data_IF_127716288668
#
_entry.id   IF_127716288668
#
_cell.length_a   1.000
_cell.length_b   1.000
_cell.length_c   1.000
_cell.angle_alpha   90.00
_cell.angle_beta   90.00
_cell.angle_gamma   90.00
#
_symmetry.space_group_name_H-M   'P 1'
#
loop_
_entity.id
_entity.type
_entity.pdbx_description
1 polymer ?
#
# COMPACT_ATOMS: atom_id res chain seq x y z
N UNK A 1 -28.95 38.13 22.22
CA UNK A 1 -27.42 37.79 22.85
C UNK A 1 -27.66 36.57 22.02
N UNK A 2 -26.57 36.48 21.76
CA UNK A 2 -26.59 35.04 20.66
C UNK A 2 -25.57 33.87 22.01
N UNK A 3 -27.02 32.99 22.31
CA UNK A 3 -26.38 31.97 22.50
C UNK A 3 -25.97 30.70 21.84
N UNK A 4 -24.37 30.37 21.65
CA UNK A 4 -23.75 29.37 21.03
C UNK A 4 -23.11 28.53 22.07
N UNK A 5 -24.18 27.69 22.33
CA UNK A 5 -23.55 26.77 23.41
C UNK A 5 -24.19 25.27 22.68
N UNK A 6 -23.75 25.17 21.59
CA UNK A 6 -23.11 24.07 20.96
C UNK A 6 -21.75 23.55 20.88
N UNK A 7 -21.04 23.34 22.54
CA UNK A 7 -19.68 22.84 22.92
C UNK A 7 -19.70 21.14 23.05
N UNK A 8 -19.98 20.79 21.67
CA UNK A 8 -20.38 19.79 21.11
C UNK A 8 -19.18 18.37 22.08
N UNK A 9 -20.23 18.06 23.13
CA UNK A 9 -19.01 17.17 23.94
C UNK A 9 -19.14 15.74 23.66
N UNK A 10 -18.45 15.67 22.72
CA UNK A 10 -18.04 14.45 22.01
C UNK A 10 -16.87 13.87 22.86
N UNK A 11 -17.99 12.79 23.25
CA UNK A 11 -17.31 11.72 24.13
C UNK A 11 -16.04 11.23 23.41
N UNK A 12 -15.11 11.48 24.20
CA UNK A 12 -13.34 10.48 23.48
C UNK A 12 -13.59 9.43 23.71
N UNK A 13 -13.99 8.57 22.56
CA UNK A 13 -13.60 7.34 23.29
C UNK A 13 -12.10 6.89 23.70
N UNK A 14 -11.90 5.68 24.90
CA UNK A 14 -10.51 5.86 25.44
C UNK A 14 -9.64 5.38 24.17
N UNK A 15 -8.32 6.02 23.46
CA UNK A 15 -7.85 5.85 22.84
C UNK A 15 -6.84 4.13 23.08
N UNK A 16 -7.57 3.32 22.51
CA UNK A 16 -7.27 2.09 22.53
C UNK A 16 -5.52 1.89 21.97
N UNK A 17 -4.52 1.70 23.60
CA UNK A 17 -3.35 2.11 23.40
C UNK A 17 -2.68 0.69 22.30
N UNK A 18 -3.82 -0.47 22.61
CA UNK A 18 -3.51 -1.78 22.17
C UNK A 18 -3.39 -1.78 20.90
N UNK A 19 -3.83 -0.90 20.01
CA UNK A 19 -4.03 -0.61 18.15
C UNK A 19 -2.81 -0.17 18.14
N UNK A 20 -2.43 1.09 18.65
CA UNK A 20 -1.46 1.90 18.49
C UNK A 20 -0.23 1.17 18.65
N UNK A 21 0.07 0.61 19.80
CA UNK A 21 1.51 -0.10 20.20
C UNK A 21 1.75 -1.37 18.81
N UNK A 22 0.47 -2.44 18.42
CA UNK A 22 0.52 -3.22 17.39
C UNK A 22 1.00 -2.38 15.82
N UNK A 23 0.59 -1.11 15.57
CA UNK A 23 1.14 -0.30 14.19
C UNK A 23 2.33 -0.13 14.70
N UNK A 24 2.96 0.07 15.46
CA UNK A 24 4.44 0.50 16.21
C UNK A 24 5.06 -0.67 15.18
N UNK A 25 4.97 -2.00 15.93
CA UNK A 25 5.55 -3.08 15.80
C UNK A 25 5.27 -3.47 14.17
N UNK A 26 4.59 -3.30 13.72
CA UNK A 26 4.55 -3.40 12.53
C UNK A 26 5.07 -2.71 11.50
N UNK A 27 5.05 -1.36 12.00
CA UNK A 27 5.80 -0.29 11.58
C UNK A 27 7.40 -0.66 11.22
N UNK A 28 7.70 -1.15 12.48
CA UNK A 28 8.51 -1.38 12.66
C UNK A 28 10.21 -2.35 12.35
N UNK A 29 8.53 -3.87 11.83
CA UNK A 29 8.93 -4.67 11.24
C UNK A 29 9.17 -4.43 9.94
N UNK A 30 8.58 -3.95 8.82
CA UNK A 30 8.11 -3.25 7.55
C UNK A 30 10.02 -2.66 7.27
N UNK A 31 10.19 -1.27 8.29
CA UNK A 31 11.53 -0.68 8.15
C UNK A 31 12.41 -1.55 8.38
N UNK A 32 12.46 -2.22 9.30
CA UNK A 32 14.36 -3.73 9.06
C UNK A 32 13.64 -3.91 7.46
N UNK A 33 12.98 -5.00 7.20
CA UNK A 33 12.67 -5.49 5.75
C UNK A 33 13.36 -4.68 4.90
N UNK A 34 12.67 -3.29 5.11
CA UNK A 34 13.24 -2.51 4.04
C UNK A 34 14.75 -1.70 3.78
N UNK A 35 15.48 -1.67 5.60
CA UNK A 35 16.48 -1.45 5.46
C UNK A 35 17.78 -2.64 5.23
N UNK A 36 17.47 -3.58 5.44
CA UNK A 36 17.72 -5.09 5.01
C UNK A 36 17.62 -5.30 3.24
N UNK A 37 16.53 -4.74 2.67
CA UNK A 37 16.33 -4.84 0.90
C UNK A 37 17.48 -3.62 0.46
N UNK A 38 17.28 -2.45 1.35
CA UNK A 38 18.44 -1.63 0.82
C UNK A 38 19.82 -2.15 0.78
N UNK A 39 20.21 -2.89 2.14
CA UNK A 39 21.04 -3.16 2.07
C UNK A 39 22.15 -4.64 0.91
N UNK A 40 21.37 -4.99 0.87
CA UNK A 40 21.16 -5.62 -0.15
C UNK A 40 21.14 -5.12 -1.75
N UNK A 41 20.58 -4.57 -1.78
CA UNK A 41 20.72 -3.36 -3.01
C UNK A 41 22.09 -2.58 -3.37
N UNK A 42 22.34 -2.77 -2.03
CA UNK A 42 24.04 -2.31 -1.97
C UNK A 42 25.36 -2.75 -2.26
N UNK A 43 25.08 -4.38 -1.78
CA UNK A 43 26.07 -5.19 -1.73
C UNK A 43 26.35 -6.30 -2.81
N UNK A 44 25.22 -6.95 -3.77
CA UNK A 44 25.03 -7.30 -4.75
C UNK A 44 24.73 -6.72 -5.67
N UNK A 45 25.98 -6.82 -6.60
CA UNK A 45 25.90 -6.55 -8.05
C UNK A 45 24.52 -6.84 -8.91
N UNK A 46 23.77 -5.45 -9.74
CA UNK A 46 23.28 -5.05 -10.57
C UNK A 46 22.80 -6.17 -11.45
N UNK A 47 22.24 -6.96 -11.38
CA UNK A 47 21.76 -7.99 -12.01
C UNK A 47 20.35 -8.44 -12.24
N UNK A 48 19.50 -9.63 -13.12
CA UNK A 48 18.91 -9.81 -13.20
C UNK A 48 18.18 -10.40 -11.70
N UNK A 49 18.79 -10.90 -11.24
CA UNK A 49 18.45 -11.36 -9.34
C UNK A 49 18.12 -10.38 -8.60
N UNK A 50 18.86 -9.24 -8.51
CA UNK A 50 18.87 -8.10 -7.85
C UNK A 50 17.01 -7.47 -7.97
N UNK A 51 17.07 -7.11 -9.37
CA UNK A 51 15.77 -6.68 -9.88
C UNK A 51 14.42 -7.69 -9.52
N UNK A 52 14.61 -8.96 -9.39
CA UNK A 52 13.68 -10.05 -9.16
C UNK A 52 13.48 -9.86 -7.74
N UNK A 53 14.22 -10.30 -6.97
CA UNK A 53 14.35 -9.95 -5.23
C UNK A 53 13.69 -8.49 -4.99
N UNK A 54 14.12 -7.36 -5.50
CA UNK A 54 13.36 -6.04 -4.97
C UNK A 54 11.72 -5.94 -5.37
N UNK A 55 11.64 -6.58 -6.32
CA UNK A 55 10.10 -6.58 -7.15
C UNK A 55 9.86 -7.74 -5.99
N UNK A 56 9.84 -8.48 -6.02
CA UNK A 56 9.25 -9.52 -4.81
C UNK A 56 9.01 -9.35 -3.54
N UNK A 57 10.09 -8.56 -2.88
CA UNK A 57 10.22 -7.61 -1.41
C UNK A 57 9.09 -6.93 -1.83
N UNK A 58 9.14 -5.82 -2.69
CA UNK A 58 8.70 -4.81 -2.39
C UNK A 58 6.65 -5.25 -2.41
N UNK A 59 6.52 -6.00 -3.24
CA UNK A 59 5.10 -6.66 -3.44
C UNK A 59 4.62 -7.39 -2.16
N UNK A 60 5.81 -8.08 -1.41
CA UNK A 60 5.34 -8.99 -0.33
C UNK A 60 5.01 -8.15 0.90
N UNK A 61 5.83 -6.76 0.73
CA UNK A 61 6.38 -5.35 2.11
C UNK A 61 4.49 -4.39 1.64
N UNK A 62 3.98 -4.14 0.30
CA UNK A 62 2.73 -3.94 -0.01
C UNK A 62 1.68 -4.66 0.39
N UNK A 63 1.54 -6.19 0.13
CA UNK A 63 0.66 -6.74 0.80
C UNK A 63 0.56 -6.15 2.03
N UNK A 64 1.87 -6.63 3.18
CA UNK A 64 2.07 -6.50 4.36
C UNK A 64 1.27 -5.51 5.24
N UNK A 65 1.20 -4.43 4.44
CA UNK A 65 0.92 -2.85 4.68
C UNK A 65 -0.71 -3.25 4.59
N UNK A 66 -1.11 -3.42 3.72
CA UNK A 66 -2.32 -3.37 3.21
C UNK A 66 -3.18 -4.26 4.32
N UNK A 67 -2.84 -5.09 4.58
CA UNK A 67 -3.47 -6.41 5.48
C UNK A 67 -3.27 -5.78 6.48
N UNK A 68 -2.07 -5.32 6.90
CA UNK A 68 -2.21 -5.05 8.48
C UNK A 68 -2.28 -3.47 8.95
N UNK A 69 -1.91 -2.62 8.34
CA UNK A 69 -2.35 -1.45 8.67
C UNK A 69 -3.81 -0.67 7.93
N UNK A 70 -4.48 -1.34 6.91
CA UNK A 70 -5.81 -1.35 6.41
C UNK A 70 -6.65 -2.46 7.45
N UNK A 71 -6.99 -2.50 8.15
CA UNK A 71 -7.83 -3.42 9.70
C UNK A 71 -8.47 -4.43 8.54
N UNK A 72 -7.85 -4.92 7.42
CA UNK A 72 -8.63 -6.27 6.61
C UNK A 72 -9.18 -7.13 7.32
N UNK A 73 -8.33 -7.25 8.31
CA UNK A 73 -8.31 -8.74 8.50
C UNK A 73 -9.74 -8.99 9.62
N UNK A 74 -10.57 -7.88 10.29
CA UNK A 74 -11.38 -7.85 11.13
C UNK A 74 -12.72 -7.86 10.21
N UNK A 75 -13.05 -6.37 10.07
CA UNK A 75 -14.32 -5.86 9.70
C UNK A 75 -14.73 -4.96 8.65
N UNK A 76 -13.98 -4.78 7.22
CA UNK A 76 -14.40 -4.53 6.37
C UNK A 76 -14.16 -4.71 5.13
N UNK A 77 -14.59 -5.73 4.79
CA UNK A 77 -14.81 -6.50 3.31
C UNK A 77 -15.29 -4.82 2.22
N UNK A 78 -15.36 -4.04 2.44
CA UNK A 78 -15.74 -2.99 1.67
C UNK A 78 -14.55 -2.32 1.06
N UNK A 79 -13.34 -2.51 1.93
CA UNK A 79 -12.25 -1.66 2.51
C UNK A 79 -11.17 -2.23 1.30
N UNK A 80 -11.02 -3.27 1.64
CA UNK A 80 -10.70 -4.18 0.36
C UNK A 80 -11.32 -4.10 -0.80
N UNK A 81 -12.47 -4.00 -1.04
CA UNK A 81 -12.82 -3.32 -2.39
C UNK A 81 -12.58 -2.01 -2.78
N UNK A 82 -12.84 -1.32 -2.22
CA UNK A 82 -11.86 0.17 -2.41
C UNK A 82 -10.67 0.25 -2.77
N UNK A 83 -9.53 -0.90 -2.47
CA UNK A 83 -8.39 -0.28 -3.31
C UNK A 83 -8.26 -1.50 -4.12
N UNK A 84 -8.61 -2.85 -4.01
CA UNK A 84 -8.64 -3.45 -5.23
C UNK A 84 -9.51 -3.46 -6.66
N UNK A 85 -10.81 -1.93 -6.67
CA UNK A 85 -11.10 -1.90 -7.86
C UNK A 85 -10.29 -1.05 -8.40
N UNK A 86 -9.62 0.27 -8.05
CA UNK A 86 -8.56 1.09 -8.22
C UNK A 86 -7.05 0.41 -8.81
N UNK A 87 -7.09 -0.97 -8.09
CA UNK A 87 -5.44 -1.16 -8.79
C UNK A 87 -5.86 -2.08 -9.87
N UNK A 88 -6.59 -2.55 -9.73
CA UNK A 88 -7.74 -3.68 -11.07
C UNK A 88 -7.86 -2.43 -12.25
N UNK A 89 -8.01 -1.46 -12.36
CA UNK A 89 -8.62 -0.38 -12.85
C UNK A 89 -6.68 0.34 -13.76
N UNK A 90 -6.06 0.17 -12.47
CA UNK A 90 -4.68 0.73 -13.57
C UNK A 90 -4.26 -0.50 -13.91
N UNK A 91 -4.04 -1.56 -13.81
CA UNK A 91 -3.97 -3.25 -14.33
C UNK A 91 -4.05 -2.83 -15.79
N UNK A 92 -5.94 -2.75 -16.10
CA UNK A 92 -6.34 -2.91 -17.23
C UNK A 92 -5.95 -1.83 -17.86
N UNK A 93 -5.50 -0.43 -17.61
CA UNK A 93 -5.43 0.89 -18.69
C UNK A 93 -3.89 0.70 -18.60
N UNK A 94 -2.99 -0.05 -18.23
CA UNK A 94 -1.57 -0.44 -18.51
C UNK A 94 -2.11 -1.18 -19.69
N UNK A 95 -2.54 -2.24 -19.81
CA UNK A 95 -2.55 -3.05 -21.05
C UNK A 95 -3.01 -2.71 -22.14
N UNK A 96 -4.10 -1.80 -21.92
CA UNK A 96 -4.92 -1.40 -22.64
C UNK A 96 -3.93 -0.14 -23.76
N UNK A 97 -3.55 0.65 -22.77
CA UNK A 97 -2.22 1.82 -23.45
C UNK A 97 -0.70 0.85 -24.34
N UNK A 98 -0.52 -0.60 -23.71
CA UNK A 98 0.40 -1.37 -24.24
C UNK A 98 -0.35 -1.53 -25.88
N UNK A 99 -1.48 -2.16 -25.81
CA UNK A 99 -2.46 -2.77 -27.08
C UNK A 99 -2.42 -1.71 -28.04
N UNK A 100 -3.27 -0.60 -27.76
CA UNK A 100 -3.36 0.45 -28.47
C UNK A 100 -1.95 1.36 -29.05
N UNK A 101 -0.90 2.09 -28.09
CA UNK A 101 0.02 2.03 -28.30
C UNK A 101 1.10 1.49 -29.41
N UNK A 102 1.25 0.06 -29.35
CA UNK A 102 1.56 -1.46 -30.48
C UNK A 102 0.91 -0.60 -32.08
N UNK A 103 -0.94 -1.10 -31.68
CA UNK A 103 -1.29 -0.96 -32.94
C UNK A 103 -0.94 0.37 -33.60
N UNK A 104 -1.18 1.63 -32.74
CA UNK A 104 -0.79 2.75 -33.45
C UNK A 104 0.73 2.93 -34.34
N UNK A 105 1.55 2.38 -33.32
CA UNK A 105 3.14 1.81 -34.44
C UNK A 105 3.25 1.18 -35.31
N UNK A 106 2.29 0.18 -35.61
CA UNK A 106 1.99 -1.15 -36.40
C UNK A 106 1.56 0.21 -37.35
N UNK A 107 0.43 0.69 -37.50
CA UNK A 107 -0.36 1.68 -38.51
C UNK A 107 0.75 2.96 -39.66
N UNK A 108 1.76 3.15 -38.77
CA UNK A 108 2.52 3.95 -39.01
C UNK A 108 4.22 3.70 -39.64
N UNK A 109 3.87 2.25 -39.98
CA UNK A 109 4.94 1.71 -40.72
C UNK A 109 4.17 0.82 -42.00
#
# INVERSE_FOLDING_TARGET
MAHLDETSTVAYEPRDKKKIAQLWRIALILAVITGIEFTLAYVLPRGALLYFTFVALTLVKAFYIVAEFMHLKGEVKILIWSIAIPTIFVIWLIIALIAEGSSIFELKF
#
